data_IF_542429233608
#
_entry.id   IF_542429233608
#
_cell.length_a   1.000
_cell.length_b   1.000
_cell.length_c   1.000
_cell.angle_alpha   90.00
_cell.angle_beta   90.00
_cell.angle_gamma   90.00
#
_symmetry.space_group_name_H-M   'P 1'
#
loop_
_entity.id
_entity.type
_entity.pdbx_description
1 polymer ?
#
# COMPACT_ATOMS: atom_id res chain seq x y z
N UNK A 1 -33.83 22.91 -4.64
CA UNK A 1 -32.88 22.87 -3.58
C UNK A 1 -32.53 21.88 -2.69
N UNK A 2 -32.64 20.57 -2.91
CA UNK A 2 -32.62 19.12 -2.13
C UNK A 2 -32.22 18.10 -3.01
N UNK A 3 -31.61 18.20 -4.03
CA UNK A 3 -31.46 17.27 -4.96
C UNK A 3 -30.02 16.82 -5.45
N UNK A 4 -29.03 17.62 -4.80
CA UNK A 4 -27.29 17.84 -5.11
C UNK A 4 -26.59 17.38 -4.21
N UNK A 5 -27.15 17.31 -3.16
CA UNK A 5 -26.23 16.78 -1.57
C UNK A 5 -25.99 15.23 -2.10
N UNK A 6 -26.37 14.23 -2.88
CA UNK A 6 -26.51 12.85 -2.57
C UNK A 6 -25.61 12.46 -3.42
N UNK A 7 -24.98 13.09 -4.52
CA UNK A 7 -24.14 12.52 -5.36
C UNK A 7 -22.53 11.98 -5.08
N UNK A 8 -22.51 13.17 -4.01
CA UNK A 8 -20.72 13.09 -3.90
C UNK A 8 -20.10 12.08 -3.28
N UNK A 9 -21.26 11.31 -2.36
CA UNK A 9 -20.42 10.13 -1.85
C UNK A 9 -20.06 8.48 -2.14
N UNK A 10 -19.82 8.53 -3.57
CA UNK A 10 -19.97 7.27 -4.48
C UNK A 10 -18.22 7.00 -5.06
N UNK A 11 -17.35 7.59 -4.45
CA UNK A 11 -16.12 7.71 -5.14
C UNK A 11 -14.19 7.88 -4.38
N UNK A 12 -15.12 6.19 -3.72
CA UNK A 12 -13.60 6.08 -3.24
C UNK A 12 -13.22 4.31 -3.92
N UNK A 13 -12.83 4.70 -4.94
CA UNK A 13 -11.93 3.77 -5.29
C UNK A 13 -11.86 2.25 -4.79
N UNK A 14 -12.29 1.24 -5.35
CA UNK A 14 -12.17 -0.23 -4.75
C UNK A 14 -12.40 -0.24 -3.70
N UNK A 15 -13.11 0.35 -2.73
CA UNK A 15 -13.62 0.54 -1.58
C UNK A 15 -15.48 1.38 -2.02
N UNK A 16 -15.84 0.68 -2.02
CA UNK A 16 -17.44 0.73 -1.92
C UNK A 16 -17.87 0.61 -0.94
N UNK A 17 -18.37 1.73 -0.02
CA UNK A 17 -19.42 1.57 1.17
C UNK A 17 -20.86 0.97 0.46
N UNK A 18 -20.94 -0.26 0.52
CA UNK A 18 -22.19 -0.80 0.59
C UNK A 18 -23.36 -0.48 1.93
N UNK A 19 -23.62 0.71 2.05
CA UNK A 19 -24.87 0.89 2.75
C UNK A 19 -25.80 -0.45 2.69
N UNK A 20 -25.82 -1.55 3.74
CA UNK A 20 -26.91 -2.66 4.13
C UNK A 20 -28.39 -2.29 3.99
N UNK A 21 -29.56 -2.22 3.33
CA UNK A 21 -30.73 -2.25 3.48
C UNK A 21 -30.88 -3.48 4.07
N UNK A 22 -31.76 -3.50 4.57
CA UNK A 22 -32.19 -4.51 5.59
C UNK A 22 -33.45 -5.46 4.71
N UNK A 23 -33.42 -6.71 5.33
CA UNK A 23 -34.21 -7.54 5.27
C UNK A 23 -34.25 -8.32 3.83
N UNK A 24 -33.47 -10.14 4.76
CA UNK A 24 -32.98 -10.93 3.96
C UNK A 24 -32.20 -11.95 4.80
N UNK A 25 -33.40 -13.25 5.47
CA UNK A 25 -32.82 -13.87 6.60
C UNK A 25 -31.92 -15.04 5.59
N UNK A 26 -30.36 -14.68 5.70
CA UNK A 26 -29.95 -15.83 5.44
C UNK A 26 -29.46 -17.31 6.41
N UNK A 27 -29.52 -18.53 6.01
CA UNK A 27 -29.97 -19.37 6.81
C UNK A 27 -28.35 -20.05 6.95
N UNK A 28 -27.62 -19.91 7.53
CA UNK A 28 -25.83 -20.78 7.93
C UNK A 28 -26.15 -22.06 7.90
N UNK A 29 -25.53 -22.93 6.83
CA UNK A 29 -25.26 -24.18 6.87
C UNK A 29 -23.79 -24.41 7.19
N UNK A 30 -23.88 -25.17 8.54
CA UNK A 30 -22.80 -25.82 9.56
C UNK A 30 -22.04 -26.65 9.22
N UNK A 31 -21.06 -26.79 9.00
CA UNK A 31 -19.62 -27.16 9.52
C UNK A 31 -19.84 -28.49 7.87
N UNK A 32 -18.59 -28.46 7.90
CA UNK A 32 -18.04 -29.88 7.00
C UNK A 32 -16.67 -29.51 6.16
N UNK A 33 -15.52 -30.27 6.36
CA UNK A 33 -14.08 -30.36 5.93
C UNK A 33 -13.20 -29.16 5.40
N UNK A 34 -12.50 -28.57 6.49
CA UNK A 34 -11.00 -28.15 5.73
C UNK A 34 -10.24 -29.24 5.34
N UNK A 35 -10.72 -29.13 3.76
CA UNK A 35 -10.35 -29.63 2.91
C UNK A 35 -9.07 -28.88 2.03
N UNK A 36 -7.97 -28.42 2.21
CA UNK A 36 -7.19 -27.73 1.09
C UNK A 36 -7.90 -27.61 -0.43
N UNK A 37 -8.64 -26.33 -0.67
CA UNK A 37 -9.22 -26.32 -2.00
C UNK A 37 -8.62 -25.13 -2.53
N UNK A 38 -7.77 -25.70 -3.57
CA UNK A 38 -7.22 -24.20 -4.55
C UNK A 38 -8.52 -23.42 -4.97
N UNK A 39 -7.94 -22.31 -4.27
CA UNK A 39 -8.91 -21.18 -4.67
C UNK A 39 -9.65 -21.23 -6.04
N UNK A 40 -10.73 -21.27 -6.55
CA UNK A 40 -11.06 -21.19 -8.20
C UNK A 40 -11.06 -19.73 -8.41
N UNK A 41 -9.72 -19.53 -8.27
CA UNK A 41 -9.49 -18.02 -8.87
C UNK A 41 -9.06 -18.04 -10.23
N UNK A 42 -9.71 -17.42 -11.34
CA UNK A 42 -9.72 -17.19 -12.67
C UNK A 42 -8.16 -16.88 -13.33
N UNK A 43 -7.79 -18.00 -14.07
CA UNK A 43 -6.10 -17.65 -14.26
C UNK A 43 -5.75 -16.16 -14.51
N UNK A 44 -6.83 -15.39 -15.40
CA UNK A 44 -6.12 -14.70 -15.37
C UNK A 44 -5.70 -13.31 -14.39
N UNK A 45 -7.07 -13.80 -13.15
CA UNK A 45 -6.52 -13.04 -11.93
C UNK A 45 -5.43 -13.08 -11.14
N UNK A 46 -5.10 -14.32 -10.96
CA UNK A 46 -3.79 -14.82 -10.59
C UNK A 46 -2.56 -14.27 -11.60
N UNK A 47 -2.67 -14.21 -12.57
CA UNK A 47 -1.57 -13.59 -13.11
C UNK A 47 -1.22 -11.71 -12.39
N UNK A 48 -2.44 -11.38 -12.81
CA UNK A 48 -2.45 -9.45 -12.34
C UNK A 48 -1.90 -9.75 -10.52
N UNK A 49 -2.35 -10.48 -9.99
CA UNK A 49 -1.60 -10.60 -8.67
C UNK A 49 -0.07 -10.66 -8.80
N UNK A 50 0.08 -11.53 -9.45
CA UNK A 50 1.61 -11.84 -9.76
C UNK A 50 2.87 -10.76 -10.03
N UNK A 51 1.72 -9.78 -11.19
CA UNK A 51 2.21 -9.00 -11.51
C UNK A 51 2.02 -7.78 -10.54
N UNK A 52 1.37 -7.39 -10.11
CA UNK A 52 1.32 -6.48 -9.03
C UNK A 52 2.25 -7.16 -8.02
N UNK A 53 2.35 -8.05 -7.50
CA UNK A 53 3.33 -8.56 -6.63
C UNK A 53 4.93 -7.97 -6.77
N UNK A 54 5.19 -8.94 -8.25
CA UNK A 54 6.74 -8.85 -8.75
C UNK A 54 6.77 -6.82 -8.58
N UNK A 55 5.83 -6.12 -8.89
CA UNK A 55 6.01 -4.23 -9.41
C UNK A 55 5.91 -4.05 -7.94
N UNK A 56 5.41 -4.42 -6.49
CA UNK A 56 5.02 -3.95 -5.85
C UNK A 56 6.78 -4.08 -4.35
N UNK A 57 7.64 -5.49 -4.90
CA UNK A 57 8.54 -5.43 -4.51
C UNK A 57 10.12 -5.00 -5.26
N UNK A 58 9.82 -4.46 -6.72
CA UNK A 58 10.81 -4.32 -7.01
C UNK A 58 10.35 -2.48 -6.73
N UNK A 59 9.82 -2.05 -6.77
CA UNK A 59 9.01 -0.79 -6.46
C UNK A 59 9.61 -0.69 -5.15
N UNK A 60 9.37 -1.06 -4.06
CA UNK A 60 9.83 -0.71 -2.67
C UNK A 60 11.10 -1.26 -2.70
N UNK A 61 11.62 -1.79 -3.12
CA UNK A 61 13.60 -2.02 -3.47
C UNK A 61 14.17 -0.27 -3.89
N UNK A 62 13.32 -0.16 -4.78
CA UNK A 62 14.11 1.09 -5.54
C UNK A 62 14.06 2.68 -4.78
N UNK A 63 12.57 2.69 -4.39
CA UNK A 63 12.01 3.58 -3.32
C UNK A 63 13.05 3.82 -1.61
N UNK A 64 13.80 2.45 -1.51
CA UNK A 64 14.27 1.86 -0.31
C UNK A 64 15.81 2.37 -0.90
N UNK A 65 16.34 2.07 -2.07
CA UNK A 65 17.16 2.65 -2.52
C UNK A 65 17.76 3.89 -2.66
N UNK A 66 16.75 4.44 -3.65
CA UNK A 66 16.59 6.02 -3.37
C UNK A 66 16.84 7.00 -2.02
N UNK A 67 16.26 6.14 -0.93
CA UNK A 67 16.06 7.26 0.23
C UNK A 67 17.82 6.82 0.97
N UNK A 68 18.14 5.96 0.78
CA UNK A 68 19.21 5.58 1.75
C UNK A 68 20.64 5.48 0.96
N UNK A 69 20.46 6.18 -0.44
CA UNK A 69 22.02 5.89 -0.80
C UNK A 69 21.91 7.92 -1.64
N UNK A 70 20.92 8.72 -1.62
CA UNK A 70 20.36 9.90 -2.37
C UNK A 70 20.92 10.56 -1.15
N UNK A 71 21.63 10.98 -0.74
CA UNK A 71 22.53 12.09 0.90
C UNK A 71 21.96 13.38 0.77
N UNK A 72 21.23 13.66 -0.73
CA UNK A 72 19.95 14.84 -0.73
C UNK A 72 18.54 14.52 0.05
N UNK A 73 18.38 13.13 0.36
CA UNK A 73 16.99 12.98 0.48
C UNK A 73 17.13 12.75 2.34
N UNK A 74 16.73 13.64 3.18
CA UNK A 74 16.73 14.10 4.63
C UNK A 74 15.59 12.86 5.25
N UNK A 75 14.57 12.44 4.63
CA UNK A 75 13.63 11.83 5.04
C UNK A 75 14.48 9.96 5.32
N UNK A 76 14.02 9.80 6.56
CA UNK A 76 14.45 8.40 6.57
C UNK A 76 13.62 7.47 7.08
N UNK A 77 12.63 7.52 7.09
CA UNK A 77 11.20 6.68 7.33
C UNK A 77 10.34 7.09 5.74
N UNK A 78 9.77 5.64 5.66
CA UNK A 78 9.50 5.52 4.63
C UNK A 78 7.49 4.73 4.41
N UNK A 79 6.82 5.63 3.52
CA UNK A 79 5.74 4.67 3.44
C UNK A 79 5.61 4.92 1.74
N UNK A 80 5.39 3.49 0.76
CA UNK A 80 4.68 4.09 -0.24
C UNK A 80 3.62 2.72 -0.15
N UNK A 81 2.53 3.33 -1.18
CA UNK A 81 1.58 2.01 -1.44
C UNK A 81 2.05 1.81 -3.06
N UNK A 82 2.77 0.70 -3.43
CA UNK A 82 2.75 0.14 -4.38
C UNK A 82 1.82 -0.49 -5.48
N UNK A 83 1.19 -0.82 -4.52
CA UNK A 83 -0.47 -1.43 -5.46
C UNK A 83 -1.16 -0.05 -5.95
N UNK A 84 -0.72 0.68 -4.83
CA UNK A 84 -2.01 2.05 -5.63
C UNK A 84 -0.94 2.53 -6.99
N UNK A 85 0.77 2.70 -6.98
CA UNK A 85 1.13 3.33 -8.26
C UNK A 85 0.88 2.12 -8.78
N UNK A 86 0.89 0.61 -8.87
CA UNK A 86 0.64 0.12 -9.80
C UNK A 86 -0.54 0.12 -10.87
N UNK A 87 -1.71 0.55 -9.94
CA UNK A 87 -2.90 0.75 -10.21
C UNK A 87 -2.89 2.38 -11.23
N UNK A 88 -2.46 3.13 -11.18
CA UNK A 88 -2.71 4.38 -11.52
C UNK A 88 -1.53 3.83 -13.10
N UNK A 89 -0.53 3.19 -13.06
CA UNK A 89 0.00 2.84 -14.28
C UNK A 89 -0.69 1.93 -14.98
N UNK A 90 -1.50 0.82 -14.57
CA UNK A 90 -2.48 0.38 -15.58
C UNK A 90 -3.66 1.11 -16.05
N UNK A 91 -3.97 2.21 -15.41
CA UNK A 91 -5.08 3.57 -15.82
C UNK A 91 -4.61 4.09 -17.06
N UNK A 92 -3.48 4.24 -17.00
CA UNK A 92 -3.08 5.43 -17.90
C UNK A 92 -2.52 4.39 -19.16
N UNK A 93 -2.36 2.96 -19.04
CA UNK A 93 -2.25 2.25 -20.20
C UNK A 93 -2.69 2.63 -21.46
N UNK A 94 -3.97 2.81 -21.15
CA UNK A 94 -5.71 3.04 -21.89
C UNK A 94 -4.81 3.89 -22.72
N UNK A 95 -4.52 4.89 -22.57
CA UNK A 95 -4.83 6.21 -23.40
C UNK A 95 -3.22 6.01 -23.76
N UNK A 96 -1.96 4.97 -23.71
CA UNK A 96 -0.96 4.96 -24.34
C UNK A 96 -0.61 4.49 -25.48
N UNK A 97 0.23 4.50 -26.18
CA UNK A 97 0.24 4.02 -27.57
C UNK A 97 2.45 4.06 -28.08
N UNK A 98 2.12 2.99 -28.92
CA UNK A 98 4.12 2.60 -29.55
C UNK A 98 4.68 1.85 -27.81
N UNK A 99 5.62 3.06 -28.29
CA UNK A 99 6.49 2.52 -27.21
C UNK A 99 6.63 3.13 -26.04
N UNK A 100 5.77 4.20 -25.99
CA UNK A 100 5.41 4.76 -23.96
C UNK A 100 4.33 3.73 -23.37
N UNK A 101 3.58 2.77 -24.17
CA UNK A 101 2.51 1.39 -23.88
C UNK A 101 3.59 0.69 -23.65
N UNK A 102 4.67 0.13 -24.53
CA UNK A 102 5.29 -1.10 -24.20
C UNK A 102 5.91 -0.81 -23.14
N UNK A 103 6.99 0.41 -22.66
CA UNK A 103 7.08 0.76 -21.25
C UNK A 103 6.51 0.03 -19.93
N UNK A 104 5.27 0.68 -19.96
CA UNK A 104 4.44 0.61 -19.46
C UNK A 104 4.27 -0.99 -18.89
N UNK A 105 3.11 -1.42 -19.99
CA UNK A 105 3.10 -3.29 -20.28
C UNK A 105 4.74 -4.23 -18.97
N UNK A 106 5.71 -3.61 -19.73
CA UNK A 106 6.77 -4.03 -19.47
C UNK A 106 6.97 -3.92 -17.83
N UNK A 107 6.86 -3.23 -17.36
CA UNK A 107 6.97 -2.60 -16.12
C UNK A 107 6.12 -3.47 -15.00
N UNK A 108 4.60 -3.08 -15.96
CA UNK A 108 3.60 -4.00 -14.85
C UNK A 108 3.56 -5.46 -15.08
N UNK A 109 4.58 -5.96 -15.95
CA UNK A 109 4.86 -7.31 -15.95
C UNK A 109 3.79 -7.86 -16.83
N UNK A 110 3.03 -7.06 -17.50
CA UNK A 110 1.46 -7.32 -18.61
C UNK A 110 2.13 -7.49 -19.72
N UNK A 111 1.78 -8.35 -20.63
CA UNK A 111 1.95 -8.89 -21.97
C UNK A 111 1.00 -7.80 -22.72
N UNK A 112 -0.17 -8.03 -22.42
CA UNK A 112 -1.18 -7.56 -23.80
C UNK A 112 -2.21 -6.59 -22.53
N UNK A 113 -2.83 -5.31 -23.19
CA UNK A 113 -3.71 -4.88 -22.46
C UNK A 113 -5.04 -5.33 -22.00
N UNK A 114 -5.01 -6.25 -23.07
CA UNK A 114 -6.38 -6.91 -23.28
C UNK A 114 -6.49 -7.44 -21.57
N UNK A 115 -5.41 -8.17 -20.88
CA UNK A 115 -5.66 -8.87 -20.17
C UNK A 115 -6.04 -7.88 -18.88
N UNK A 116 -5.17 -6.59 -18.85
CA UNK A 116 -5.72 -5.95 -17.76
C UNK A 116 -7.20 -5.80 -17.52
N UNK A 117 -7.58 -5.27 -19.03
CA UNK A 117 -9.28 -5.26 -18.97
C UNK A 117 -10.10 -6.19 -18.98
N UNK A 118 -9.70 -7.31 -18.80
CA UNK A 118 -10.41 -8.67 -18.52
C UNK A 118 -10.49 -8.73 -17.46
N UNK A 119 -9.37 -8.58 -16.25
CA UNK A 119 -9.23 -9.47 -14.98
C UNK A 119 -9.26 -8.26 -13.98
N UNK A 120 -9.08 -6.40 -14.60
CA UNK A 120 -8.90 -5.68 -13.57
C UNK A 120 -10.24 -5.90 -12.49
N UNK A 121 -11.32 -5.67 -12.82
CA UNK A 121 -12.52 -5.28 -12.48
C UNK A 121 -12.90 -6.82 -11.13
N UNK A 122 -12.51 -8.16 -11.80
CA UNK A 122 -12.54 -9.02 -10.73
C UNK A 122 -11.50 -9.31 -9.52
N UNK A 123 -9.94 -8.54 -9.77
CA UNK A 123 -8.84 -8.57 -9.27
C UNK A 123 -9.38 -7.31 -7.93
N UNK A 124 -9.74 -6.32 -8.90
CA UNK A 124 -9.82 -4.90 -8.03
C UNK A 124 -11.14 -5.29 -6.91
N UNK A 125 -12.33 -6.08 -7.31
CA UNK A 125 -13.24 -6.70 -6.31
C UNK A 125 -13.34 -7.30 -5.12
N UNK A 126 -11.97 -7.90 -5.56
CA UNK A 126 -11.45 -8.59 -4.16
C UNK A 126 -10.98 -8.03 -2.78
N UNK A 127 -10.20 -6.71 -3.12
CA UNK A 127 -10.01 -5.77 -2.11
C UNK A 127 -11.20 -5.07 -1.24
N UNK A 128 -12.55 -5.46 -1.72
CA UNK A 128 -13.75 -4.63 -1.62
C UNK A 128 -14.07 -4.70 -0.39
N UNK A 129 -13.78 -5.63 0.14
CA UNK A 129 -14.38 -6.10 1.72
C UNK A 129 -13.23 -5.78 2.65
N UNK A 130 -13.11 -4.68 2.86
CA UNK A 130 -12.43 -3.99 3.90
C UNK A 130 -12.76 -4.68 5.52
N UNK A 131 -12.61 -4.71 6.19
CA UNK A 131 -13.04 -4.54 7.71
C UNK A 131 -13.45 -3.21 8.38
N UNK A 132 -14.35 -3.23 8.66
CA UNK A 132 -14.73 -1.77 9.70
C UNK A 132 -13.82 -1.44 10.54
N UNK A 133 -12.69 -2.52 11.25
CA UNK A 133 -11.66 -2.56 11.73
C UNK A 133 -10.61 -1.48 11.12
N UNK A 134 -10.56 -1.65 10.00
CA UNK A 134 -9.66 -1.18 9.30
C UNK A 134 -9.54 0.21 8.58
N UNK A 135 -9.15 1.65 9.08
CA UNK A 135 -9.47 2.56 8.47
C UNK A 135 -8.50 2.92 7.20
N UNK A 136 -9.10 2.46 5.95
CA UNK A 136 -8.32 3.07 4.76
C UNK A 136 -8.78 3.91 3.99
N UNK A 137 -8.53 5.25 3.89
CA UNK A 137 -8.88 5.85 2.94
C UNK A 137 -7.59 5.73 1.52
N UNK A 138 -8.53 6.12 0.60
CA UNK A 138 -7.70 6.00 -0.52
C UNK A 138 -8.39 6.67 -1.78
N UNK A 139 -7.38 7.66 -2.53
CA UNK A 139 -8.13 8.28 -4.02
C UNK A 139 -6.93 8.31 -4.88
N UNK A 140 -7.49 8.21 -5.95
CA UNK A 140 -6.61 8.32 -7.11
C UNK A 140 -7.34 9.07 -8.39
N UNK A 141 -6.52 9.87 -9.18
CA UNK A 141 -7.25 10.59 -9.92
C UNK A 141 -5.55 10.95 -11.29
N UNK A 142 -5.82 11.21 -12.30
CA UNK A 142 -5.97 11.38 -13.20
C UNK A 142 -6.04 12.97 -13.37
N UNK A 143 -5.55 13.84 -13.29
CA UNK A 143 -6.16 15.16 -13.29
C UNK A 143 -5.47 15.77 -14.68
N UNK A 144 -6.15 16.04 -15.72
CA UNK A 144 -5.93 16.81 -17.24
C UNK A 144 -6.66 18.26 -16.87
N UNK A 145 -5.78 18.86 -18.48
CA UNK A 145 -6.85 20.43 -18.58
C UNK A 145 -7.94 20.03 -19.10
N UNK A 146 -8.50 21.02 -18.58
CA UNK A 146 -10.00 21.20 -19.03
C UNK A 146 -10.14 22.06 -20.22
N UNK A 147 -9.24 22.62 -20.79
CA UNK A 147 -8.97 23.25 -21.74
C UNK A 147 -8.76 22.53 -23.34
N UNK A 148 -8.08 20.98 -22.63
CA UNK A 148 -7.65 20.30 -23.67
C UNK A 148 -8.44 18.77 -23.10
N UNK A 149 -9.85 18.87 -23.57
CA UNK A 149 -10.50 17.78 -23.69
C UNK A 149 -9.56 16.53 -24.14
N UNK A 150 -10.09 15.54 -23.17
CA UNK A 150 -9.53 14.24 -23.85
C UNK A 150 -10.63 13.06 -24.61
N UNK A 151 -10.67 12.21 -25.14
CA UNK A 151 -11.33 11.56 -26.10
C UNK A 151 -12.43 10.52 -25.31
N UNK A 152 -13.16 10.68 -25.68
CA UNK A 152 -14.47 10.05 -25.19
C UNK A 152 -14.01 8.63 -25.10
N UNK A 153 -13.32 7.99 -25.89
CA UNK A 153 -12.73 6.32 -26.03
C UNK A 153 -12.09 6.09 -24.41
N UNK A 154 -10.98 7.12 -24.58
CA UNK A 154 -10.51 6.77 -23.05
C UNK A 154 -11.76 7.10 -22.02
N UNK A 155 -11.96 7.83 -22.10
CA UNK A 155 -13.10 8.55 -20.37
C UNK A 155 -14.00 7.30 -20.87
N UNK A 156 -14.38 7.10 -21.69
CA UNK A 156 -15.40 5.55 -21.62
C UNK A 156 -14.30 4.38 -20.85
N UNK A 157 -13.21 4.08 -21.57
CA UNK A 157 -12.71 2.88 -21.36
C UNK A 157 -12.54 2.98 -19.59
N UNK A 158 -12.11 4.31 -19.28
CA UNK A 158 -11.89 4.24 -17.43
C UNK A 158 -12.59 4.12 -17.05
N UNK A 159 -14.03 4.38 -17.16
CA UNK A 159 -15.48 4.51 -16.53
C UNK A 159 -16.05 2.79 -17.11
N UNK A 160 -15.77 2.34 -18.24
CA UNK A 160 -15.79 0.66 -18.23
C UNK A 160 -15.32 -0.42 -17.55
N UNK A 161 -14.12 0.07 -17.53
CA UNK A 161 -12.98 -1.03 -16.96
C UNK A 161 -12.79 -0.81 -15.45
N UNK A 162 -12.62 0.75 -15.14
CA UNK A 162 -11.38 0.99 -13.84
C UNK A 162 -13.00 1.94 -13.06
N UNK A 163 -12.64 3.28 -12.78
CA UNK A 163 -13.97 4.04 -11.61
C UNK A 163 -14.03 5.28 -12.43
N UNK A 164 -15.33 6.03 -13.08
CA UNK A 164 -15.50 6.87 -13.75
C UNK A 164 -15.41 8.36 -12.74
N UNK A 165 -14.70 7.98 -11.40
CA UNK A 165 -14.64 9.65 -10.84
C UNK A 165 -12.63 9.52 -10.84
N UNK A 166 -11.92 8.76 -11.35
CA UNK A 166 -10.67 8.99 -11.56
C UNK A 166 -10.18 9.90 -12.36
N UNK A 167 -11.06 10.39 -13.68
CA UNK A 167 -10.76 11.58 -14.25
C UNK A 167 -10.79 12.29 -13.52
N UNK A 168 -10.47 13.59 -13.53
CA UNK A 168 -10.52 14.89 -13.25
C UNK A 168 -10.27 16.24 -14.20
N UNK A 169 -10.60 16.92 -14.59
CA UNK A 169 -10.22 18.16 -15.24
C UNK A 169 -10.45 19.24 -14.95
N UNK A 170 -9.39 20.12 -14.99
CA UNK A 170 -9.06 21.02 -13.83
C UNK A 170 -8.80 22.45 -14.75
N UNK A 171 -8.53 23.48 -14.76
CA UNK A 171 -7.76 24.65 -15.15
C UNK A 171 -7.07 24.82 -14.14
N UNK A 172 -5.81 24.06 -15.65
CA UNK A 172 -3.82 24.44 -15.15
C UNK A 172 -3.93 25.93 -15.34
N UNK A 173 -4.47 26.72 -16.16
CA UNK A 173 -4.61 28.39 -16.59
C UNK A 173 -4.58 28.70 -15.48
N UNK A 174 -5.78 28.22 -14.44
CA UNK A 174 -5.95 28.86 -13.17
C UNK A 174 -5.84 28.37 -11.90
N UNK A 175 -4.19 28.38 -11.51
CA UNK A 175 -3.07 27.57 -10.79
C UNK A 175 -3.73 27.58 -9.34
N UNK A 176 -4.13 28.74 -8.66
CA UNK A 176 -4.56 28.78 -7.92
C UNK A 176 -5.82 27.84 -7.52
N UNK A 177 -6.92 28.29 -8.52
CA UNK A 177 -8.06 27.49 -7.82
C UNK A 177 -7.89 26.29 -8.13
N UNK A 178 -6.87 25.56 -9.15
CA UNK A 178 -6.85 24.39 -9.36
C UNK A 178 -6.09 23.82 -7.87
N UNK A 179 -5.16 24.46 -7.70
CA UNK A 179 -4.52 24.00 -6.46
C UNK A 179 -5.40 23.54 -4.94
N UNK A 180 -6.58 24.73 -5.01
CA UNK A 180 -7.58 24.56 -3.41
C UNK A 180 -8.40 23.37 -3.96
N UNK A 181 -8.48 23.38 -5.48
CA UNK A 181 -9.92 22.28 -6.06
C UNK A 181 -9.33 21.25 -5.66
N UNK A 182 -8.11 20.50 -6.21
CA UNK A 182 -7.59 19.36 -6.01
C UNK A 182 -6.87 18.98 -4.57
N UNK A 183 -6.62 19.76 -3.85
CA UNK A 183 -6.39 19.71 -2.19
C UNK A 183 -7.46 19.54 -1.34
N UNK A 184 -8.87 20.18 -1.84
CA UNK A 184 -9.95 20.06 -1.47
C UNK A 184 -10.74 18.79 -1.42
N UNK A 185 -10.26 17.79 -2.44
CA UNK A 185 -10.74 16.30 -3.13
C UNK A 185 -9.98 15.59 -2.12
N UNK A 186 -9.23 15.88 -1.89
CA UNK A 186 -7.74 15.00 -1.34
C UNK A 186 -8.32 14.79 -0.10
N UNK A 187 -8.59 16.14 0.54
CA UNK A 187 -8.96 15.96 2.18
C UNK A 187 -10.21 15.61 2.39
N UNK A 188 -11.46 16.08 1.43
CA UNK A 188 -12.56 14.79 1.37
C UNK A 188 -12.61 13.37 1.55
N UNK A 189 -11.38 13.08 0.35
CA UNK A 189 -11.15 11.66 -0.03
C UNK A 189 -10.37 11.21 1.62
N UNK A 190 -9.64 11.87 2.19
CA UNK A 190 -9.38 11.08 3.36
C UNK A 190 -9.75 11.57 4.34
N UNK A 191 -10.94 12.54 4.38
CA UNK A 191 -11.55 12.62 5.82
C UNK A 191 -10.82 13.77 6.81
N UNK A 192 -9.97 14.74 5.77
CA UNK A 192 -9.02 15.32 6.44
C UNK A 192 -7.80 14.68 6.84
N UNK A 193 -7.10 13.36 6.69
CA UNK A 193 -6.08 12.77 7.28
C UNK A 193 -4.70 13.60 6.48
N UNK A 194 -5.14 13.98 5.42
CA UNK A 194 -3.69 14.75 4.39
C UNK A 194 -5.14 15.90 3.96
N UNK A 195 -4.83 16.77 4.19
CA UNK A 195 -5.30 17.77 4.02
C UNK A 195 -4.62 19.04 2.76
N UNK A 196 -3.47 18.71 1.94
CA UNK A 196 -2.28 19.17 0.92
C UNK A 196 -1.94 17.41 0.44
N UNK A 197 -2.20 18.04 -0.77
CA UNK A 197 -1.29 16.65 -1.51
C UNK A 197 -0.60 17.39 -2.76
N UNK A 198 -0.83 18.26 -3.34
CA UNK A 198 0.10 19.02 -4.30
C UNK A 198 0.38 20.21 -3.65
N UNK A 199 1.61 20.52 -4.81
CA UNK A 199 1.81 21.90 -4.19
C UNK A 199 1.84 23.18 -5.66
N UNK A 200 1.86 24.49 -5.51
CA UNK A 200 1.80 25.02 -6.67
C UNK A 200 2.84 25.29 -7.74
N UNK A 201 3.87 24.29 -7.18
CA UNK A 201 4.61 24.27 -8.12
C UNK A 201 4.70 23.04 -9.22
N UNK A 202 3.96 22.14 -8.64
CA UNK A 202 3.37 20.77 -9.42
C UNK A 202 2.27 21.48 -10.39
N UNK A 203 1.72 22.67 -10.25
CA UNK A 203 1.10 22.87 -11.68
C UNK A 203 1.46 23.47 -12.54
N UNK A 204 2.98 24.24 -12.24
CA UNK A 204 4.10 24.73 -13.30
C UNK A 204 4.02 23.36 -14.73
N UNK A 205 3.59 24.11 -15.72
CA UNK A 205 4.05 23.36 -16.97
C UNK A 205 3.38 21.95 -17.00
N UNK A 206 2.14 21.78 -16.35
CA UNK A 206 1.41 20.58 -16.06
C UNK A 206 0.64 20.22 -17.31
N UNK A 207 0.43 19.00 -17.78
CA UNK A 207 -0.23 18.13 -19.08
C UNK A 207 -0.92 17.20 -18.54
N UNK A 208 -0.74 16.24 -17.50
CA UNK A 208 -1.18 15.32 -16.77
C UNK A 208 -0.37 15.27 -15.93
N UNK A 209 -1.15 15.09 -14.57
CA UNK A 209 -0.63 14.95 -13.22
C UNK A 209 -1.30 13.46 -12.24
N UNK A 210 -1.13 12.36 -12.04
CA UNK A 210 -1.34 11.37 -11.89
C UNK A 210 -1.36 11.53 -10.35
N UNK A 211 -2.60 11.23 -9.21
CA UNK A 211 -2.07 11.72 -7.99
C UNK A 211 -2.77 9.88 -7.20
N UNK A 212 -2.49 9.97 -6.16
CA UNK A 212 -2.62 9.07 -5.17
C UNK A 212 -2.29 9.42 -3.67
N UNK A 213 -3.51 9.13 -3.11
CA UNK A 213 -3.50 9.25 -1.79
C UNK A 213 -3.80 8.61 -0.96
N UNK A 214 -3.35 7.75 0.08
CA UNK A 214 -3.63 6.62 1.03
C UNK A 214 -3.18 7.31 2.52
N UNK A 215 -4.13 6.76 3.60
CA UNK A 215 -4.23 6.89 4.92
C UNK A 215 -4.53 5.53 5.45
N UNK A 216 -3.85 4.75 6.22
CA UNK A 216 -3.94 3.84 6.81
C UNK A 216 -3.44 4.03 8.47
N UNK A 217 -4.73 3.17 8.96
CA UNK A 217 -5.04 2.58 10.28
C UNK A 217 -5.77 1.96 10.64
N UNK A 218 -4.72 0.82 11.09
CA UNK A 218 -5.37 -0.52 11.17
C UNK A 218 -5.70 -0.98 13.03
N UNK A 219 -6.20 -1.23 13.09
CA UNK A 219 -6.70 -1.82 14.61
C UNK A 219 -5.99 -3.65 14.69
N UNK A 220 -5.47 -3.70 15.31
CA UNK A 220 -4.72 -5.36 15.47
C UNK A 220 -5.74 -6.38 15.88
N UNK A 221 -5.80 -7.36 14.99
CA UNK A 221 -6.62 -8.80 16.18
C UNK A 221 -6.82 -8.45 17.38
N UNK A 222 -5.33 -8.62 17.88
CA UNK A 222 -5.06 -8.95 19.30
C UNK A 222 -4.20 -7.21 20.01
N UNK A 223 -5.16 -6.65 20.47
CA UNK A 223 -4.26 -5.55 20.95
C UNK A 223 -3.46 -5.11 21.58
N UNK A 224 -2.56 -4.28 21.43
CA UNK A 224 -1.79 -4.17 22.59
C UNK A 224 -2.31 -3.40 24.01
N UNK A 225 -1.06 -4.48 25.19
CA UNK A 225 -2.26 -3.28 26.45
C UNK A 225 -0.94 -2.10 26.84
N UNK A 226 -2.18 -0.92 26.76
CA UNK A 226 -0.92 -0.10 26.80
C UNK A 226 -0.51 0.66 28.09
N UNK A 227 -0.73 -0.37 29.25
CA UNK A 227 0.14 -0.39 30.42
C UNK A 227 1.10 -1.11 29.96
N UNK A 228 1.89 -2.11 28.98
CA UNK A 228 3.01 -2.44 28.64
C UNK A 228 3.66 -1.60 28.31
N UNK A 229 3.16 -0.76 27.41
CA UNK A 229 3.81 0.08 27.01
C UNK A 229 5.23 1.27 27.50
N UNK A 230 6.28 0.81 27.11
CA UNK A 230 7.45 1.00 27.80
C UNK A 230 8.64 2.26 27.39
N UNK A 231 9.11 3.28 27.41
CA UNK A 231 9.87 3.91 26.67
C UNK A 231 11.05 3.23 27.09
N UNK A 232 11.98 2.97 25.91
CA UNK A 232 13.00 2.37 26.02
C UNK A 232 14.48 2.75 24.37
N UNK A 233 15.45 2.63 24.63
CA UNK A 233 16.23 3.01 23.45
C UNK A 233 16.12 2.17 22.18
N UNK A 234 16.19 3.09 21.36
CA UNK A 234 16.25 2.85 19.82
C UNK A 234 17.19 3.22 19.21
N UNK A 235 18.22 2.52 17.87
CA UNK A 235 19.51 2.73 17.55
C UNK A 235 19.51 2.86 16.45
N UNK A 236 20.52 3.23 15.99
CA UNK A 236 20.58 3.26 14.48
C UNK A 236 21.11 2.01 13.88
N UNK A 237 21.43 1.73 12.61
CA UNK A 237 22.19 0.75 11.95
C UNK A 237 23.25 0.96 12.22
N UNK A 238 24.26 1.27 12.97
CA UNK A 238 25.40 0.89 13.72
C UNK A 238 25.43 1.29 14.90
N UNK A 239 24.17 0.95 15.49
CA UNK A 239 23.77 0.88 17.06
C UNK A 239 25.00 1.59 17.81
N UNK A 240 23.99 2.70 17.65
CA UNK A 240 23.88 4.00 18.32
C UNK A 240 22.92 3.97 18.81
N UNK A 241 22.74 4.40 20.02
CA UNK A 241 21.03 4.91 20.57
C UNK A 241 21.03 6.57 19.84
N UNK A 242 19.52 6.33 19.62
CA UNK A 242 19.26 7.81 18.93
C UNK A 242 18.52 8.75 19.48
N UNK A 243 17.96 8.02 20.38
CA UNK A 243 16.54 8.33 21.39
C UNK A 243 15.25 7.35 22.36
N UNK A 244 14.67 7.86 22.85
CA UNK A 244 13.88 6.91 23.62
C UNK A 244 12.52 6.85 22.77
N UNK A 245 11.65 5.69 22.69
CA UNK A 245 10.95 5.16 21.59
C UNK A 245 9.99 5.17 22.91
N UNK A 246 7.86 5.14 22.82
CA UNK A 246 6.78 3.98 22.97
C UNK A 246 7.00 2.87 22.90
N UNK A 247 7.62 1.88 23.44
CA UNK A 247 7.68 0.53 22.99
C UNK A 247 6.56 -0.16 23.04
N UNK A 248 6.23 -1.35 22.65
CA UNK A 248 4.55 -1.68 23.34
C UNK A 248 4.78 -3.06 22.82
N UNK A 249 4.46 -3.57 24.03
CA UNK A 249 4.41 -5.28 24.19
C UNK A 249 3.24 -6.11 23.95
N UNK A 250 3.61 -7.14 23.44
CA UNK A 250 2.74 -8.53 23.71
C UNK A 250 3.04 -9.60 23.71
N UNK A 251 2.31 -10.92 23.97
CA UNK A 251 2.68 -12.16 23.76
C UNK A 251 1.74 -12.68 22.97
N UNK A 252 2.17 -13.54 22.03
CA UNK A 252 1.11 -14.39 21.45
C UNK A 252 1.76 -15.22 20.82
N UNK A 253 0.71 -16.10 20.13
CA UNK A 253 0.65 -16.70 18.99
C UNK A 253 0.58 -16.32 17.62
N UNK A 254 1.97 -15.83 16.93
CA UNK A 254 1.77 -15.23 15.91
C UNK A 254 2.89 -15.98 14.39
N UNK A 255 2.49 -16.17 13.55
CA UNK A 255 3.51 -16.29 12.33
C UNK A 255 4.52 -15.75 12.37
N UNK A 256 5.50 -15.99 12.39
CA UNK A 256 7.04 -16.03 12.74
C UNK A 256 7.87 -16.75 12.44
N UNK A 257 8.87 -16.07 11.83
CA UNK A 257 9.71 -17.10 11.29
C UNK A 257 11.64 -16.14 10.83
N UNK A 258 12.62 -17.00 11.11
CA UNK A 258 13.95 -16.40 10.21
C UNK A 258 13.82 -17.54 9.17
N UNK A 259 14.64 -16.32 8.00
CA UNK A 259 14.87 -16.08 7.26
C UNK A 259 16.26 -15.93 6.45
N UNK A 260 16.94 -17.39 6.82
CA UNK A 260 18.58 -17.35 6.42
C UNK A 260 19.13 -16.31 5.11
N UNK A 261 17.91 -16.93 3.76
CA UNK A 261 18.30 -16.35 2.64
C UNK A 261 18.32 -14.81 2.64
N UNK A 262 17.31 -14.31 3.58
CA UNK A 262 17.27 -12.79 3.50
C UNK A 262 17.98 -12.52 4.66
N UNK A 263 18.93 -13.03 5.12
CA UNK A 263 19.52 -12.20 6.83
C UNK A 263 18.55 -11.61 8.09
N UNK A 264 17.10 -11.95 7.72
CA UNK A 264 16.16 -11.37 8.48
C UNK A 264 15.00 -12.12 9.53
N UNK A 265 14.67 -12.04 10.34
CA UNK A 265 13.23 -12.45 10.99
C UNK A 265 11.84 -11.20 10.14
N UNK A 266 11.11 -12.59 9.86
CA UNK A 266 9.64 -11.81 9.20
C UNK A 266 8.74 -12.57 10.61
N UNK A 267 7.85 -11.03 11.11
CA UNK A 267 6.84 -11.54 11.99
C UNK A 267 5.58 -10.93 11.32
N UNK A 268 4.20 -11.84 12.00
CA UNK A 268 3.32 -11.34 10.66
C UNK A 268 2.15 -10.97 11.92
N UNK A 269 1.10 -9.85 11.81
CA UNK A 269 0.84 -9.01 12.59
C UNK A 269 -0.26 -9.20 11.97
N UNK A 270 -1.66 -9.62 12.45
CA UNK A 270 -3.02 -9.49 11.59
C UNK A 270 -3.79 -8.58 12.44
N UNK A 271 -4.51 -7.66 10.75
CA UNK A 271 -5.28 -6.69 11.77
C UNK A 271 -7.29 -7.20 11.27
N UNK A 272 -7.83 -6.48 12.45
CA UNK A 272 -9.43 -6.64 12.05
C UNK A 272 -9.38 -8.04 12.65
N UNK A 273 -10.74 -8.06 13.10
CA UNK A 273 -11.44 -9.47 13.63
C UNK A 273 -11.48 -10.67 12.06
N UNK A 274 -11.58 -10.08 11.06
CA UNK A 274 -11.65 -11.21 9.55
C UNK A 274 -9.59 -11.48 9.39
N UNK A 275 -9.26 -10.56 9.63
CA UNK A 275 -7.79 -11.16 9.71
C UNK A 275 -7.17 -10.80 7.65
N UNK A 276 -8.26 -10.14 7.58
CA UNK A 276 -7.61 -10.11 5.70
C UNK A 276 -6.53 -9.05 5.69
N UNK A 277 -6.27 -8.21 6.61
CA UNK A 277 -5.33 -7.97 6.45
C UNK A 277 -4.20 -8.03 7.76
N UNK A 278 -2.75 -7.90 6.96
CA UNK A 278 -1.62 -8.04 7.98
C UNK A 278 -0.57 -7.36 7.54
N UNK A 279 0.33 -7.01 9.19
CA UNK A 279 1.14 -5.97 9.04
C UNK A 279 2.27 -7.32 8.93
N UNK A 280 3.35 -7.33 7.70
CA UNK A 280 4.68 -8.07 7.95
C UNK A 280 5.47 -7.28 8.39
N UNK A 281 6.28 -7.50 9.70
CA UNK A 281 7.48 -6.90 10.21
C UNK A 281 8.75 -7.61 9.44
N UNK A 282 9.66 -7.00 8.96
CA UNK A 282 10.94 -7.51 8.42
C UNK A 282 11.77 -6.74 9.37
N UNK A 283 12.89 -7.45 10.61
CA UNK A 283 13.78 -7.21 11.22
C UNK A 283 14.92 -7.95 10.51
N UNK A 284 15.80 -7.15 9.88
CA UNK A 284 17.53 -7.51 9.70
C UNK A 284 18.39 -7.80 10.68
N UNK A 285 18.91 -9.41 10.34
CA UNK A 285 20.04 -9.48 11.42
C UNK A 285 20.96 -8.57 11.71
N UNK A 286 21.45 -8.56 12.69
CA UNK A 286 22.31 -7.21 13.60
C UNK A 286 23.80 -7.28 12.59
N UNK A 287 23.88 -5.92 12.09
CA UNK A 287 24.96 -5.65 11.20
C UNK A 287 24.89 -6.02 9.68
N UNK A 288 23.42 -6.29 9.27
CA UNK A 288 23.21 -6.13 8.00
C UNK A 288 22.25 -5.07 7.38
N UNK A 289 22.31 -4.21 6.90
CA UNK A 289 21.64 -3.10 6.09
C UNK A 289 19.76 -3.58 5.86
N UNK A 290 19.12 -2.74 6.25
CA UNK A 290 17.63 -2.67 5.49
C UNK A 290 17.63 -3.19 4.29
N UNK A 291 18.31 -2.07 3.32
CA UNK A 291 18.11 -2.45 1.63
C UNK A 291 18.82 -3.46 1.53
N UNK A 292 19.56 -4.12 2.04
CA UNK A 292 20.45 -5.56 1.41
C UNK A 292 19.08 -6.78 1.68
N UNK A 293 18.13 -6.25 2.74
CA UNK A 293 17.12 -7.46 2.84
C UNK A 293 16.29 -7.18 1.98
N UNK A 294 15.94 -5.93 1.83
CA UNK A 294 14.73 -5.59 0.62
C UNK A 294 15.35 -6.35 -0.83
N UNK A 295 16.43 -5.77 -1.30
CA UNK A 295 17.30 -6.67 -2.47
C UNK A 295 16.96 -8.06 -2.60
N UNK A 296 17.37 -8.81 -1.04
CA UNK A 296 17.13 -10.38 -1.35
C UNK A 296 15.82 -10.52 -1.43
N UNK A 297 14.68 -10.00 -1.07
CA UNK A 297 13.45 -10.06 -1.02
C UNK A 297 13.08 -9.86 -2.70
N UNK A 298 13.29 -9.18 -3.15
CA UNK A 298 12.72 -9.11 -4.77
C UNK A 298 13.01 -10.66 -5.50
N UNK A 299 14.35 -10.95 -4.72
CA UNK A 299 14.74 -12.44 -5.80
C UNK A 299 14.05 -13.71 -4.98
N UNK A 300 13.97 -13.10 -3.52
CA UNK A 300 12.99 -14.45 -2.52
C UNK A 300 11.51 -14.72 -3.07
N UNK A 301 11.21 -13.97 -3.27
CA UNK A 301 9.44 -13.61 -3.82
C UNK A 301 8.46 -13.63 -2.38
N UNK A 302 7.78 -12.58 -2.65
CA UNK A 302 6.88 -12.89 -1.14
C UNK A 302 5.84 -13.82 -1.07
N UNK A 303 5.79 -14.57 -1.90
CA UNK A 303 4.66 -15.89 -2.00
C UNK A 303 5.44 -17.21 -0.87
N UNK A 304 7.04 -16.95 -0.90
CA UNK A 304 8.06 -17.96 -0.22
C UNK A 304 7.79 -17.44 1.18
N UNK A 305 7.59 -15.89 1.16
CA UNK A 305 7.78 -15.58 2.78
C UNK A 305 6.35 -15.78 3.16
N UNK A 306 5.20 -16.02 2.66
CA UNK A 306 4.10 -16.49 2.80
C UNK A 306 3.40 -17.63 3.16
N UNK A 307 4.91 -18.95 2.69
CA UNK A 307 4.32 -19.98 2.58
C UNK A 307 5.46 -20.53 3.69
N UNK A 308 6.29 -19.58 4.08
CA UNK A 308 7.39 -20.19 5.90
C UNK A 308 6.26 -19.69 7.02
N UNK A 309 5.87 -18.73 6.61
CA UNK A 309 4.80 -17.90 7.99
C UNK A 309 3.98 -18.89 8.04
N UNK A 310 2.82 -19.44 6.88
CA UNK A 310 2.42 -20.65 7.41
C UNK A 310 2.52 -21.98 7.82
N UNK A 311 3.89 -22.51 7.54
CA UNK A 311 4.16 -23.39 8.08
C UNK A 311 4.70 -22.96 9.52
N UNK A 312 5.10 -22.01 10.00
CA UNK A 312 5.87 -21.66 11.72
C UNK A 312 4.63 -21.75 11.96
N UNK A 313 3.19 -21.86 11.76
CA UNK A 313 2.31 -21.89 12.39
C UNK A 313 1.54 -23.19 13.14
N UNK A 314 2.10 -24.20 12.11
CA UNK A 314 2.15 -25.73 11.80
C UNK A 314 2.79 -26.03 13.35
N UNK A 315 4.06 -25.54 12.73
CA UNK A 315 5.59 -26.62 12.92
C UNK A 315 5.44 -25.88 14.74
N UNK A 316 5.32 -24.95 14.72
CA UNK A 316 5.32 -24.09 16.39
C UNK A 316 4.06 -23.86 16.85
N UNK A 317 2.42 -24.89 16.62
CA UNK A 317 1.46 -24.30 17.20
C UNK A 317 1.07 -23.58 18.37
N UNK A 318 1.83 -24.23 19.64
CA UNK A 318 1.82 -23.29 21.07
C UNK A 318 3.00 -22.63 21.35
N UNK A 319 3.95 -22.25 20.02
CA UNK A 319 4.90 -21.55 21.10
C UNK A 319 4.33 -20.06 20.61
N UNK A 320 4.58 -19.20 21.49
CA UNK A 320 4.45 -17.85 21.79
C UNK A 320 5.56 -17.26 21.48
N UNK A 321 5.15 -16.11 20.89
CA UNK A 321 6.36 -14.80 20.58
C UNK A 321 5.85 -13.26 21.32
N UNK A 322 7.38 -13.36 22.15
CA UNK A 322 7.36 -11.89 22.53
C UNK A 322 7.67 -10.56 21.30
N UNK A 323 6.48 -9.87 21.52
CA UNK A 323 6.83 -8.69 20.06
C UNK A 323 6.68 -7.53 20.66
N UNK A 324 7.79 -6.58 20.73
CA UNK A 324 8.24 -5.63 20.92
C UNK A 324 7.99 -4.36 19.87
N UNK A 325 7.31 -3.74 19.41
CA UNK A 325 7.00 -2.72 18.31
C UNK A 325 7.12 -1.25 19.02
N UNK A 326 7.95 -0.42 18.34
CA UNK A 326 7.40 0.68 18.82
C UNK A 326 6.15 1.67 18.21
N UNK A 327 5.49 2.60 18.93
CA UNK A 327 4.61 2.90 18.04
C UNK A 327 5.15 3.93 17.17
N UNK A 328 4.80 4.47 16.11
CA UNK A 328 5.27 5.52 15.05
C UNK A 328 3.67 6.06 14.17
N UNK A 329 4.09 7.13 14.08
CA UNK A 329 2.76 8.25 12.89
C UNK A 329 4.20 8.56 12.18
N UNK A 330 3.93 8.49 10.60
CA UNK A 330 4.51 9.37 9.55
C UNK A 330 3.74 9.40 8.67
N UNK A 331 4.03 10.41 7.34
CA UNK A 331 3.56 10.55 5.95
C UNK A 331 5.04 10.85 5.20
N UNK A 332 4.52 10.08 4.39
CA UNK A 332 5.49 10.16 2.78
C UNK A 332 4.72 11.40 1.98
N UNK A 333 5.71 11.99 0.95
CA UNK A 333 5.09 12.73 0.07
C UNK A 333 6.75 12.47 -1.38
N UNK A 334 5.75 11.75 -2.39
CA UNK A 334 7.09 11.36 -3.46
C UNK A 334 6.42 12.18 -4.89
N UNK A 335 7.13 12.48 -5.53
CA UNK A 335 6.70 12.23 -6.73
C UNK A 335 7.75 11.12 -6.96
N UNK A 336 6.83 10.38 -7.78
CA UNK A 336 7.47 8.65 -8.26
C UNK A 336 7.79 8.46 -9.61
N UNK A 337 8.12 9.58 -10.06
CA UNK A 337 9.35 9.58 -11.50
C UNK A 337 10.29 9.42 -11.82
N UNK A 338 11.32 9.94 -10.88
CA UNK A 338 11.99 9.00 -10.63
C UNK A 338 12.41 7.83 -10.49
N UNK A 339 11.75 6.89 -9.26
CA UNK A 339 11.84 5.69 -9.30
C UNK A 339 11.06 4.63 -10.41
N UNK A 340 10.34 5.17 -10.93
CA UNK A 340 9.99 4.86 -12.12
C UNK A 340 10.95 4.84 -13.49
N UNK A 341 11.32 6.07 -13.46
CA UNK A 341 12.15 5.97 -14.68
C UNK A 341 13.31 4.38 -14.57
N UNK A 342 13.44 4.57 -12.88
CA UNK A 342 14.84 3.37 -12.78
C UNK A 342 13.77 1.92 -13.11
N UNK A 343 12.84 1.89 -12.93
CA UNK A 343 11.81 0.25 -13.36
C UNK A 343 11.56 0.48 -14.72
N UNK A 344 12.07 1.11 -15.94
CA UNK A 344 11.89 1.73 -17.74
C UNK A 344 10.81 2.03 -17.71
N UNK A 345 10.07 3.04 -16.71
CA UNK A 345 9.39 3.62 -17.79
C UNK A 345 10.06 5.03 -17.93
N UNK A 346 10.15 5.46 -19.28
CA UNK A 346 10.60 6.74 -19.23
C UNK A 346 9.92 7.68 -20.33
N UNK A 347 10.02 7.17 -21.67
CA UNK A 347 8.99 7.76 -22.63
C UNK A 347 7.89 8.84 -22.06
N UNK A 348 7.06 8.23 -21.05
CA UNK A 348 5.75 8.53 -20.35
C UNK A 348 5.97 10.25 -19.79
N UNK A 349 6.89 10.17 -19.34
CA UNK A 349 7.34 11.57 -18.88
C UNK A 349 8.40 12.68 -19.88
N UNK A 350 8.39 12.19 -20.58
CA UNK A 350 9.54 13.23 -21.91
C UNK A 350 8.52 13.52 -22.70
N UNK A 351 7.98 15.11 -22.36
CA UNK A 351 7.60 15.50 -23.55
C UNK A 351 7.43 15.95 -24.62
N UNK A 352 9.23 15.22 -25.49
CA UNK A 352 9.29 15.26 -26.76
C UNK A 352 8.77 14.19 -27.38
N UNK A 353 8.69 12.71 -26.39
CA UNK A 353 8.25 11.06 -27.11
C UNK A 353 7.14 10.93 -26.78
N UNK A 354 6.74 11.30 -25.65
CA UNK A 354 5.22 10.69 -25.06
C UNK A 354 4.29 10.61 -25.72
N UNK A 355 3.99 8.96 -26.02
CA UNK A 355 2.70 8.80 -26.88
C UNK A 355 1.54 8.77 -26.19
N UNK A 356 0.30 9.96 -25.89
CA UNK A 356 -0.68 9.36 -25.57
C UNK A 356 -1.76 9.68 -26.31
N UNK A 357 -1.59 9.47 -27.85
CA UNK A 357 -2.43 9.78 -28.31
C UNK A 357 -4.38 9.25 -28.48
N UNK A 358 -4.71 7.87 -27.40
CA UNK A 358 -5.37 7.49 -27.33
C UNK A 358 -6.35 8.81 -26.47
N UNK A 359 -5.33 9.35 -25.20
CA UNK A 359 -6.17 10.22 -24.53
C UNK A 359 -6.48 11.84 -25.14
N UNK A 360 -5.62 12.19 -26.02
CA UNK A 360 -5.82 13.55 -26.68
C UNK A 360 -5.60 13.72 -28.51
N UNK A 361 -5.89 13.57 -29.09
CA UNK A 361 -5.44 13.89 -30.62
C UNK A 361 -4.67 15.38 -30.85
N UNK A 362 -5.12 15.95 -29.76
CA UNK A 362 -3.99 17.27 -29.24
C UNK A 362 -2.67 16.71 -29.28
N UNK A 363 -1.67 16.72 -30.02
CA UNK A 363 -0.56 16.13 -30.08
C UNK A 363 0.50 17.15 -28.32
N UNK A 364 1.13 16.74 -28.06
CA UNK A 364 2.27 17.06 -26.74
C UNK A 364 1.13 16.45 -25.13
N UNK A 365 0.68 15.32 -24.68
CA UNK A 365 0.35 14.86 -23.25
C UNK A 365 1.45 14.24 -23.26
N UNK A 366 1.93 14.25 -21.94
CA UNK A 366 2.99 13.27 -21.21
C UNK A 366 2.75 13.59 -19.58
N UNK A 367 2.68 12.59 -19.17
CA UNK A 367 2.83 12.36 -17.69
C UNK A 367 3.40 13.65 -16.44
N UNK A 368 3.20 15.16 -16.40
CA UNK A 368 4.18 16.27 -15.84
C UNK A 368 4.07 15.32 -14.11
N UNK A 369 3.68 14.42 -13.66
CA UNK A 369 3.98 14.85 -12.45
C UNK A 369 3.39 13.20 -11.54
N UNK A 370 3.76 12.46 -11.54
CA UNK A 370 2.97 11.30 -10.48
C UNK A 370 3.30 11.72 -9.11
N UNK A 371 2.48 11.43 -8.19
CA UNK A 371 2.13 12.24 -7.00
C UNK A 371 1.54 11.26 -6.22
N UNK A 372 2.93 10.44 -5.24
CA UNK A 372 1.95 9.88 -4.06
C UNK A 372 2.08 10.20 -2.72
N UNK A 373 0.94 10.28 -1.68
CA UNK A 373 1.22 10.90 -0.33
C UNK A 373 0.87 9.58 0.32
N UNK A 374 1.26 9.47 1.28
CA UNK A 374 1.02 8.39 2.11
C UNK A 374 1.01 8.67 3.55
N UNK A 375 0.01 8.39 4.81
CA UNK A 375 0.48 8.61 6.09
C UNK A 375 -0.03 7.19 6.61
N UNK A 376 0.64 7.00 7.64
CA UNK A 376 0.58 5.58 8.84
C UNK A 376 0.48 5.67 9.80
N UNK A 377 -0.72 5.31 10.98
CA UNK A 377 -0.60 5.52 11.94
C UNK A 377 -0.11 4.25 12.77
N UNK A 378 0.06 4.03 13.45
CA UNK A 378 0.34 2.41 14.24
C UNK A 378 0.50 2.61 15.87
N UNK A 379 -0.23 2.32 16.58
CA UNK A 379 -0.25 2.35 17.99
C UNK A 379 -0.95 1.03 18.45
N UNK A 380 -0.99 0.68 19.80
CA UNK A 380 -1.81 -0.19 20.75
C UNK A 380 -3.26 -0.36 20.13
N UNK A 381 -4.07 0.39 19.41
CA UNK A 381 -5.79 -0.07 19.32
C UNK A 381 -6.07 -1.50 18.37
N UNK A 382 -6.71 -2.33 19.22
CA UNK A 382 -6.96 -3.03 18.28
C UNK A 382 -8.89 -3.63 18.44
N UNK A 383 -9.52 -4.53 17.82
CA UNK A 383 -11.00 -4.53 17.60
C UNK A 383 -11.21 -5.51 18.94
N UNK A 384 -10.89 -6.31 19.23
CA UNK A 384 -11.35 -6.97 20.73
C UNK A 384 -10.84 -6.33 21.77
N UNK A 385 -12.04 -6.19 22.49
CA UNK A 385 -12.00 -5.09 24.31
C UNK A 385 -11.60 -6.70 24.98
N UNK A 386 -10.83 -7.56 24.71
CA UNK A 386 -10.65 -8.83 25.67
C UNK A 386 -9.48 -8.55 26.44
N UNK A 387 -9.95 -8.32 28.20
CA UNK A 387 -9.06 -8.62 28.83
C UNK A 387 -7.69 -9.52 28.55
N UNK A 388 -6.35 -9.59 28.66
CA UNK A 388 -5.46 -10.52 28.07
C UNK A 388 -5.68 -10.86 29.26
N UNK A 389 -5.72 -12.41 29.36
CA UNK A 389 -5.75 -13.02 30.29
C UNK A 389 -4.69 -13.50 30.40
N UNK A 390 -4.08 -12.57 31.21
CA UNK A 390 -2.61 -13.51 32.03
C UNK A 390 -2.63 -14.83 32.43
N UNK A 391 -2.24 -15.47 31.53
CA UNK A 391 -2.38 -16.69 31.93
C UNK A 391 -0.85 -17.61 32.72
N UNK A 392 -0.99 -18.17 33.56
CA UNK A 392 0.04 -18.34 34.53
C UNK A 392 0.55 -19.78 33.37
N UNK A 393 1.82 -19.14 32.71
CA UNK A 393 2.51 -19.88 31.81
C UNK A 393 3.58 -20.80 32.32
N UNK A 394 3.26 -22.29 32.60
CA UNK A 394 4.09 -23.29 33.32
C UNK A 394 5.31 -23.12 32.39
N UNK A 395 6.49 -23.21 33.24
CA UNK A 395 7.68 -23.89 32.63
C UNK A 395 8.10 -24.14 30.89
N UNK A 396 7.79 -23.41 29.80
CA UNK A 396 8.41 -23.52 28.57
C UNK A 396 9.40 -23.39 28.45
N UNK A 397 10.25 -23.26 27.03
CA UNK A 397 11.27 -22.49 26.77
C UNK A 397 10.85 -20.94 26.87
N UNK A 398 12.19 -20.29 27.14
CA UNK A 398 12.05 -18.97 26.66
C UNK A 398 11.58 -18.57 25.18
N UNK A 399 10.56 -17.89 25.38
CA UNK A 399 9.33 -17.75 23.89
C UNK A 399 10.45 -17.26 22.77
N UNK A 400 10.39 -17.14 21.42
CA UNK A 400 11.17 -16.10 20.77
C UNK A 400 11.11 -14.83 20.42
N UNK A 401 12.10 -13.76 20.75
CA UNK A 401 11.63 -12.58 21.04
C UNK A 401 11.52 -12.13 19.48
N UNK A 402 10.87 -11.27 19.47
CA UNK A 402 10.85 -9.88 18.29
C UNK A 402 10.71 -8.85 18.75
N UNK A 403 12.33 -8.20 18.40
CA UNK A 403 12.23 -6.79 18.97
C UNK A 403 12.65 -5.66 17.69
N UNK A 404 11.92 -4.89 17.55
CA UNK A 404 11.86 -3.90 16.26
C UNK A 404 12.27 -2.32 17.32
N UNK A 405 13.57 -2.37 18.17
CA UNK A 405 14.38 -1.12 18.33
C UNK A 405 15.62 -0.84 17.54
N UNK A 406 15.59 -0.99 16.57
CA UNK A 406 16.05 -0.76 15.31
C UNK A 406 16.09 -0.77 13.87
N UNK A 407 16.32 -0.42 13.18
CA UNK A 407 16.12 0.21 11.70
C UNK A 407 15.25 -1.35 11.01
N UNK A 408 13.92 -1.00 10.81
CA UNK A 408 13.18 -2.46 10.14
C UNK A 408 12.39 -1.99 9.03
N UNK A 409 11.39 -3.18 7.99
CA UNK A 409 10.58 -3.17 7.25
C UNK A 409 9.50 -3.11 7.68
N UNK A 410 8.41 -2.77 7.20
CA UNK A 410 7.51 -3.38 7.42
C UNK A 410 6.10 -3.47 5.21
N UNK A 411 5.84 -4.06 5.92
CA UNK A 411 4.73 -4.19 4.75
C UNK A 411 3.37 -4.47 5.19
N UNK A 412 2.00 -3.78 4.99
CA UNK A 412 0.74 -4.38 4.91
C UNK A 412 0.24 -5.03 3.78
N UNK A 413 0.04 -5.83 3.96
CA UNK A 413 -0.47 -6.94 2.88
C UNK A 413 -2.05 -7.67 3.25
N UNK A 414 -3.17 -8.15 1.81
CA UNK A 414 -4.01 -8.72 1.56
C UNK A 414 -3.52 -10.09 1.87
N UNK A 415 -3.80 -10.83 3.13
CA UNK A 415 -3.21 -12.13 3.16
C UNK A 415 -3.73 -13.16 2.65
N UNK A 416 -5.55 -12.57 2.08
CA UNK A 416 -5.98 -13.56 1.41
C UNK A 416 -5.24 -13.82 -0.34
N UNK A 417 -5.12 -12.60 -0.76
CA UNK A 417 -4.61 -12.10 -2.47
C UNK A 417 -2.84 -12.55 -2.75
N UNK A 418 -2.85 -12.21 -1.29
CA UNK A 418 -1.11 -12.54 -0.71
C UNK A 418 -0.52 -10.87 -1.87
N UNK A 419 -1.18 -9.53 -1.39
CA UNK A 419 -0.62 -8.70 -2.39
C UNK A 419 -0.45 -7.90 -1.27
N UNK A 420 0.71 -7.09 -1.96
CA UNK A 420 1.21 -5.86 -0.71
C UNK A 420 0.66 -4.65 -1.79
N UNK A 421 -0.10 -4.07 -0.37
CA UNK A 421 -0.72 -2.68 -0.18
C UNK A 421 0.09 -1.59 -0.16
N UNK A 422 0.60 -1.11 1.33
CA UNK A 422 1.98 -0.60 1.31
C UNK A 422 3.28 -1.36 1.79
N UNK A 423 4.35 -0.65 1.37
CA UNK A 423 5.56 -0.95 2.11
C UNK A 423 6.27 0.09 2.54
N UNK A 424 7.12 -0.08 3.85
CA UNK A 424 8.03 0.73 4.14
C UNK A 424 9.33 0.41 5.11
N UNK A 425 9.58 1.35 5.55
CA UNK A 425 11.08 1.38 6.52
C UNK A 425 10.89 2.29 7.40
N UNK A 426 10.80 1.95 8.87
CA UNK A 426 10.93 2.92 9.99
C UNK A 426 12.53 3.00 11.00
N UNK A 427 13.45 3.66 10.12
CA UNK A 427 14.42 3.98 10.21
C UNK A 427 14.67 4.99 11.87
N UNK A 428 13.94 6.12 12.06
CA UNK A 428 13.77 6.93 12.79
C UNK A 428 11.72 7.07 13.96
N UNK A 429 11.51 6.03 14.65
CA UNK A 429 10.25 6.49 15.09
C UNK A 429 9.91 7.54 15.53
N UNK A 430 8.92 8.27 16.20
CA UNK A 430 8.53 9.15 17.49
C UNK A 430 9.21 9.11 18.35
N UNK A 431 10.37 9.76 18.71
CA UNK A 431 11.08 10.25 19.61
C UNK A 431 10.37 11.11 21.28
N UNK A 432 10.67 10.48 22.46
CA UNK A 432 10.11 10.70 23.16
C UNK A 432 11.04 12.04 23.82
#
# INVERSE_FOLDING_TARGET
MGQFVLECLAVCLLITLVRCQQNGTFTFATSGDVGGGATDTPPGVDRLQRSSQKFALQFYQYVTELVDYNPNVTTTNIIVSPFSAWNLLTLITEGASGRTLEELLIALDVQQQEQIRNYYKPFAQSFSLLDRDVQLAAAQYVITDENRPVSKDFESALDNFYSPSVLQPMNFANRSLTYERVNRLVSDATQGHIPKAIEMSDLEDARLIMLSVLFFQGQWTIPFNRSFTTNVPFYDENEQPIGMVEMMFQRGIFPFAGYKELDAQILELPYGANRRLSMLLIMPRKGVPLVEVIRKLVAYGIDRVFDELDRSLVDFDDDEVEVHLPKFEFNSDYNLIPILNQMGIREAFDSGVANFDKISDLNAIYISSVIQQTKIVVNEEGTMTTAVTTGVFANKATPPRFLANRPFGFMIVNRQQRTILFAGQVKRPNLV
#
